data_IF_717712990704
#
_entry.id   IF_717712990704
#
_cell.length_a   1.000
_cell.length_b   1.000
_cell.length_c   1.000
_cell.angle_alpha   90.00
_cell.angle_beta   90.00
_cell.angle_gamma   90.00
#
_symmetry.space_group_name_H-M   'P 1'
#
loop_
_entity.id
_entity.type
_entity.pdbx_description
1 polymer ?
#
# COMPACT_ATOMS: atom_id res chain seq x y z
N UNK A 1 20.31 -13.91 -24.23
CA UNK A 1 19.04 -13.82 -24.21
C UNK A 1 18.13 -13.92 -25.25
N UNK A 2 17.16 -15.08 -25.48
CA UNK A 2 16.71 -15.81 -26.46
C UNK A 2 15.72 -14.41 -27.29
N UNK A 3 15.93 -13.82 -27.82
CA UNK A 3 14.95 -12.69 -28.71
C UNK A 3 13.36 -12.99 -28.35
N UNK A 4 12.99 -13.78 -28.13
CA UNK A 4 11.51 -14.02 -28.21
C UNK A 4 10.99 -14.05 -27.50
N UNK A 5 11.84 -14.42 -25.60
CA UNK A 5 11.01 -14.54 -24.84
C UNK A 5 10.20 -13.57 -23.83
N UNK A 6 10.94 -12.28 -24.33
CA UNK A 6 10.21 -11.14 -23.44
C UNK A 6 9.65 -9.96 -24.67
N UNK A 7 8.51 -9.51 -24.18
CA UNK A 7 7.20 -8.63 -24.95
C UNK A 7 7.66 -7.34 -23.60
N UNK A 8 7.44 -6.23 -24.32
CA UNK A 8 7.32 -4.90 -23.71
C UNK A 8 6.33 -4.00 -23.98
N UNK A 9 5.61 -3.48 -23.17
CA UNK A 9 4.48 -2.78 -23.18
C UNK A 9 4.13 -2.23 -22.37
N UNK A 10 3.75 -0.20 -23.04
CA UNK A 10 3.11 0.67 -21.47
C UNK A 10 1.52 -0.05 -21.39
N UNK A 11 1.31 0.19 -20.05
CA UNK A 11 -0.18 -0.68 -19.88
C UNK A 11 -1.01 0.79 -20.52
N UNK A 12 -1.97 0.27 -21.02
CA UNK A 12 -3.19 0.78 -21.88
C UNK A 12 -2.82 0.91 -23.83
N UNK A 13 -1.87 0.51 -23.49
CA UNK A 13 -1.46 0.50 -25.03
C UNK A 13 -1.07 -0.84 -25.85
N UNK A 14 -1.88 -0.95 -27.05
CA UNK A 14 -1.26 -2.56 -27.89
C UNK A 14 -0.42 -2.75 -28.93
N UNK A 15 0.70 -1.73 -28.84
CA UNK A 15 2.05 -1.95 -29.62
C UNK A 15 3.13 -2.03 -28.77
N UNK A 16 4.00 -3.19 -28.61
CA UNK A 16 5.11 -3.75 -28.30
C UNK A 16 5.90 -2.35 -28.35
N UNK A 17 7.22 -2.17 -27.14
CA UNK A 17 7.82 -1.50 -27.17
C UNK A 17 9.10 -1.97 -27.54
N UNK A 18 9.15 -1.79 -29.02
CA UNK A 18 11.09 -1.76 -29.47
C UNK A 18 11.95 -1.99 -28.98
N UNK A 19 13.27 -2.71 -29.06
CA UNK A 19 14.38 -1.74 -28.58
C UNK A 19 14.54 -0.43 -30.05
N UNK A 20 15.13 0.19 -29.36
CA UNK A 20 15.62 1.44 -30.21
C UNK A 20 14.31 2.41 -31.27
N UNK A 21 13.08 1.88 -30.07
CA UNK A 21 11.95 2.60 -30.88
C UNK A 21 12.09 4.00 -29.90
N UNK A 22 11.47 4.88 -30.07
CA UNK A 22 11.47 6.66 -29.80
C UNK A 22 10.88 6.38 -28.29
N UNK A 23 9.59 5.51 -27.70
CA UNK A 23 9.15 5.03 -26.52
C UNK A 23 10.52 4.17 -25.58
N UNK A 24 11.12 3.31 -26.11
CA UNK A 24 12.32 3.02 -25.46
C UNK A 24 13.22 4.02 -25.14
N UNK A 25 13.88 5.00 -25.41
CA UNK A 25 14.94 5.71 -25.25
C UNK A 25 14.03 7.09 -24.60
N UNK A 26 12.75 7.02 -24.02
CA UNK A 26 12.46 8.14 -23.28
C UNK A 26 13.04 7.72 -22.13
N UNK A 27 13.24 9.09 -21.02
CA UNK A 27 13.56 8.45 -19.57
C UNK A 27 12.62 8.13 -19.08
N UNK A 28 12.58 7.64 -18.05
CA UNK A 28 12.03 6.89 -17.21
C UNK A 28 11.08 7.41 -16.51
N UNK A 29 11.45 8.86 -16.19
CA UNK A 29 10.70 9.83 -15.79
C UNK A 29 10.05 10.65 -16.50
N UNK A 30 10.02 10.33 -17.58
CA UNK A 30 9.29 11.33 -18.54
C UNK A 30 9.53 12.39 -19.35
N UNK A 31 9.50 13.70 -20.16
CA UNK A 31 9.91 14.35 -20.50
C UNK A 31 10.02 14.99 -19.68
N UNK A 32 10.73 15.75 -18.95
CA UNK A 32 11.34 16.99 -18.09
C UNK A 32 10.60 17.82 -18.28
N UNK A 33 9.57 17.84 -17.59
CA UNK A 33 9.16 18.84 -16.64
C UNK A 33 9.22 19.27 -15.94
N UNK A 34 9.70 21.08 -16.64
CA UNK A 34 11.11 21.72 -16.02
C UNK A 34 10.41 22.01 -14.43
N UNK A 35 11.34 21.54 -13.63
CA UNK A 35 11.79 22.70 -12.58
C UNK A 35 13.01 23.14 -12.46
N UNK A 36 13.22 24.27 -13.44
CA UNK A 36 14.30 25.31 -13.25
C UNK A 36 14.43 25.72 -11.81
N UNK A 37 15.36 25.36 -10.57
CA UNK A 37 15.82 26.89 -10.36
C UNK A 37 17.35 26.40 -10.52
N UNK A 38 17.86 27.42 -11.06
CA UNK A 38 19.34 27.35 -12.12
C UNK A 38 20.34 27.61 -10.72
N UNK A 39 21.22 27.11 -10.58
CA UNK A 39 22.60 27.61 -10.27
C UNK A 39 23.84 26.99 -10.94
N UNK A 40 23.98 27.70 -12.10
CA UNK A 40 25.57 27.25 -12.78
C UNK A 40 26.52 27.37 -12.31
N UNK A 41 26.99 26.36 -11.83
CA UNK A 41 28.25 25.75 -11.51
C UNK A 41 28.68 24.40 -10.54
N UNK A 42 27.78 23.63 -11.33
CA UNK A 42 28.99 22.27 -11.29
C UNK A 42 28.28 21.64 -12.33
N UNK A 43 29.02 21.34 -13.59
CA UNK A 43 29.42 20.60 -15.02
C UNK A 43 30.43 19.49 -14.30
N UNK A 44 29.89 18.82 -13.68
CA UNK A 44 30.64 17.10 -13.32
C UNK A 44 29.58 16.06 -13.70
N UNK A 45 29.64 15.04 -14.94
CA UNK A 45 29.16 14.16 -15.53
C UNK A 45 27.27 14.29 -15.17
N UNK A 46 26.82 14.41 -16.50
CA UNK A 46 25.84 14.04 -16.92
C UNK A 46 25.43 12.56 -16.29
N UNK A 47 25.04 12.47 -14.88
CA UNK A 47 24.65 11.33 -14.55
C UNK A 47 23.71 10.67 -15.53
N UNK A 48 23.72 9.63 -16.55
CA UNK A 48 23.20 9.06 -17.32
C UNK A 48 21.82 8.52 -17.20
N UNK A 49 20.67 9.40 -17.98
CA UNK A 49 18.90 9.19 -17.56
C UNK A 49 18.73 7.74 -17.71
N UNK A 50 18.45 7.26 -16.62
CA UNK A 50 17.65 6.01 -16.84
C UNK A 50 16.63 5.90 -18.08
N UNK A 51 16.39 5.03 -18.92
CA UNK A 51 15.18 5.06 -20.53
C UNK A 51 14.22 3.92 -19.62
N UNK A 52 13.00 4.19 -20.43
CA UNK A 52 12.08 3.04 -20.52
C UNK A 52 13.05 1.72 -20.90
N UNK A 53 13.77 1.38 -21.86
CA UNK A 53 14.61 0.88 -22.57
C UNK A 53 15.44 -0.02 -21.47
N UNK A 54 16.25 0.48 -20.47
CA UNK A 54 17.13 0.37 -19.89
C UNK A 54 16.33 -0.40 -18.58
N UNK A 55 15.43 0.32 -18.23
CA UNK A 55 14.57 -0.29 -17.16
C UNK A 55 13.87 -1.93 -17.31
N UNK A 56 13.66 -2.15 -18.85
CA UNK A 56 12.75 -3.12 -19.50
C UNK A 56 13.88 -4.13 -19.39
N UNK A 57 15.30 -3.41 -19.90
CA UNK A 57 16.47 -4.63 -20.03
C UNK A 57 17.00 -5.22 -18.50
N UNK A 58 16.65 -4.70 -17.22
CA UNK A 58 16.95 -4.38 -15.81
C UNK A 58 15.95 -5.69 -15.30
N UNK A 59 14.83 -5.22 -15.73
CA UNK A 59 13.57 -6.43 -15.38
C UNK A 59 13.76 -7.65 -16.04
N UNK A 60 14.34 -7.74 -17.02
CA UNK A 60 14.76 -8.89 -17.63
C UNK A 60 15.95 -10.22 -17.07
N UNK A 61 16.92 -9.03 -16.84
CA UNK A 61 17.82 -9.58 -16.03
C UNK A 61 17.83 -9.83 -14.92
N UNK A 62 16.57 -9.19 -14.21
CA UNK A 62 16.58 -9.49 -12.87
C UNK A 62 15.68 -10.56 -12.43
N UNK A 63 14.87 -11.05 -13.74
CA UNK A 63 13.53 -12.32 -13.47
C UNK A 63 14.18 -13.20 -14.72
N UNK A 64 15.14 -13.52 -15.32
CA UNK A 64 15.87 -14.29 -15.84
C UNK A 64 17.27 -15.07 -15.24
N UNK A 65 18.28 -14.24 -14.33
CA UNK A 65 19.24 -14.51 -13.90
C UNK A 65 18.88 -16.12 -12.83
N UNK A 66 20.24 -16.64 -12.82
CA UNK A 66 20.16 -18.10 -11.94
C UNK A 66 19.26 -18.92 -12.38
N UNK A 67 19.08 -18.79 -13.88
CA UNK A 67 18.43 -19.92 -14.72
C UNK A 67 16.82 -19.21 -14.00
N UNK A 68 16.40 -18.33 -13.80
CA UNK A 68 14.90 -17.81 -13.63
C UNK A 68 14.43 -18.26 -12.27
N UNK A 69 15.53 -18.09 -10.99
CA UNK A 69 15.21 -18.59 -9.61
C UNK A 69 14.39 -18.44 -8.73
N UNK A 70 14.01 -16.51 -9.10
CA UNK A 70 13.49 -15.94 -8.11
C UNK A 70 11.99 -15.76 -8.65
N UNK A 71 11.90 -15.67 -10.64
CA UNK A 71 10.36 -15.91 -11.21
C UNK A 71 9.83 -16.99 -11.21
N UNK A 72 10.43 -18.46 -10.95
CA UNK A 72 10.29 -19.74 -10.87
C UNK A 72 9.84 -20.13 -9.43
N UNK A 73 10.59 -19.32 -8.12
CA UNK A 73 9.70 -19.53 -6.86
C UNK A 73 8.52 -18.92 -6.65
N UNK A 74 8.40 -17.76 -7.33
CA UNK A 74 6.91 -17.47 -7.83
C UNK A 74 5.85 -18.21 -8.43
N UNK A 75 6.38 -18.26 -9.23
CA UNK A 75 5.44 -19.55 -10.27
C UNK A 75 5.35 -21.07 -9.47
N UNK A 76 6.11 -20.88 -8.57
CA UNK A 76 6.19 -22.57 -8.49
C UNK A 76 4.96 -22.74 -6.71
N UNK A 77 5.21 -21.40 -6.41
CA UNK A 77 3.78 -21.12 -5.19
C UNK A 77 2.28 -20.86 -5.73
N UNK A 78 2.47 -19.70 -7.40
CA UNK A 78 1.18 -19.71 -8.31
C UNK A 78 0.87 -20.70 -8.39
N UNK A 79 1.12 -21.43 -8.95
CA UNK A 79 0.71 -23.08 -9.22
C UNK A 79 0.73 -24.17 -8.82
N UNK A 80 1.45 -24.06 -7.40
CA UNK A 80 1.31 -25.39 -6.23
C UNK A 80 2.09 -26.65 -6.91
N UNK A 81 2.98 -26.19 -7.52
CA UNK A 81 3.87 -27.16 -8.41
C UNK A 81 5.33 -26.49 -9.03
N UNK A 82 6.27 -27.75 -9.42
CA UNK A 82 7.28 -26.86 -9.93
C UNK A 82 7.61 -26.53 -10.84
N UNK A 83 8.32 -25.73 -11.59
CA UNK A 83 8.39 -25.58 -12.58
C UNK A 83 9.47 -25.37 -13.43
N UNK A 84 9.83 -25.97 -14.72
CA UNK A 84 10.99 -26.16 -14.99
C UNK A 84 11.24 -24.60 -16.24
N UNK A 85 12.26 -24.27 -16.58
CA UNK A 85 12.68 -23.09 -17.46
C UNK A 85 12.09 -23.58 -18.72
N UNK A 86 12.88 -24.95 -19.30
CA UNK A 86 11.64 -24.77 -20.82
C UNK A 86 10.14 -25.04 -20.82
N UNK A 87 9.27 -24.95 -19.65
CA UNK A 87 7.96 -24.40 -19.54
C UNK A 87 7.51 -23.43 -19.76
N UNK A 88 8.62 -22.03 -19.51
CA UNK A 88 8.44 -20.74 -19.63
C UNK A 88 8.41 -20.59 -21.21
N UNK A 89 7.06 -20.30 -21.78
CA UNK A 89 7.27 -19.74 -23.14
C UNK A 89 7.27 -18.48 -23.22
N UNK A 90 6.57 -17.43 -22.73
CA UNK A 90 6.72 -16.07 -23.21
C UNK A 90 6.90 -14.96 -21.85
N UNK A 91 7.34 -14.31 -21.85
CA UNK A 91 7.14 -13.22 -19.99
C UNK A 91 6.86 -11.87 -21.37
N UNK A 92 5.46 -11.53 -20.28
CA UNK A 92 5.04 -10.11 -20.70
C UNK A 92 5.24 -9.01 -19.92
N UNK A 93 6.17 -8.12 -19.66
CA UNK A 93 6.22 -6.98 -18.89
C UNK A 93 5.54 -5.90 -19.36
N UNK A 94 3.96 -4.95 -18.39
CA UNK A 94 3.94 -3.87 -18.96
C UNK A 94 4.12 -3.04 -17.71
N UNK A 95 4.65 -2.03 -18.07
CA UNK A 95 5.18 -0.24 -17.70
C UNK A 95 3.73 0.29 -17.26
N UNK A 96 3.27 0.05 -15.83
CA UNK A 96 2.05 0.63 -14.98
C UNK A 96 1.67 1.74 -15.19
N UNK A 97 2.54 2.02 -14.18
CA UNK A 97 2.39 3.59 -13.98
C UNK A 97 3.92 4.37 -13.06
N UNK A 98 4.20 5.57 -13.15
CA UNK A 98 5.11 6.12 -12.52
C UNK A 98 4.94 6.73 -10.90
N UNK A 99 5.07 6.37 -10.12
CA UNK A 99 5.03 6.77 -8.83
C UNK A 99 5.68 7.63 -8.45
N UNK A 100 6.04 8.44 -7.51
CA UNK A 100 7.22 8.77 -6.49
C UNK A 100 8.17 7.84 -6.03
N UNK A 101 7.77 6.63 -5.84
CA UNK A 101 9.10 6.18 -5.37
C UNK A 101 9.23 4.85 -6.27
N UNK A 102 8.21 4.07 -7.32
CA UNK A 102 7.92 2.73 -7.44
C UNK A 102 7.40 3.37 -9.04
N UNK A 103 8.25 2.38 -9.98
CA UNK A 103 7.37 1.93 -11.77
C UNK A 103 6.95 0.71 -11.44
N UNK A 104 5.66 0.49 -11.05
CA UNK A 104 5.50 -0.71 -11.16
C UNK A 104 5.61 -1.58 -12.28
N UNK A 105 5.84 -3.09 -12.89
CA UNK A 105 6.08 -3.66 -13.84
C UNK A 105 4.78 -4.56 -13.09
N UNK A 106 3.49 -4.98 -14.22
CA UNK A 106 2.93 -5.64 -14.08
C UNK A 106 3.61 -6.75 -15.28
N UNK A 107 3.70 -8.54 -14.47
CA UNK A 107 4.75 -9.47 -14.99
C UNK A 107 3.43 -10.81 -15.52
N UNK A 108 3.24 -10.49 -17.20
CA UNK A 108 2.64 -12.17 -17.36
C UNK A 108 3.47 -13.32 -17.56
N UNK A 109 3.19 -13.91 -17.07
CA UNK A 109 3.95 -15.48 -17.93
C UNK A 109 2.89 -16.20 -18.19
N UNK A 110 3.10 -17.00 -19.87
CA UNK A 110 2.71 -18.21 -20.03
C UNK A 110 3.46 -19.11 -19.84
N UNK A 111 3.07 -19.92 -18.95
CA UNK A 111 3.93 -21.29 -18.80
C UNK A 111 2.97 -22.41 -19.38
N UNK A 112 3.56 -23.28 -20.06
CA UNK A 112 2.94 -24.57 -20.79
C UNK A 112 2.50 -25.66 -19.24
N UNK A 113 0.90 -25.22 -19.95
CA UNK A 113 0.72 -26.78 -19.17
C UNK A 113 -0.06 -26.05 -17.71
N UNK A 114 -0.22 -24.37 -17.76
CA UNK A 114 -0.67 -23.66 -16.56
C UNK A 114 -1.36 -22.83 -16.82
N UNK A 115 -2.49 -22.02 -16.40
CA UNK A 115 -3.07 -20.73 -16.53
C UNK A 115 -1.79 -19.67 -16.73
N UNK A 116 -2.32 -18.97 -17.37
CA UNK A 116 -1.76 -17.52 -17.15
C UNK A 116 -1.44 -16.96 -15.60
N UNK A 117 0.18 -16.77 -15.55
CA UNK A 117 0.70 -15.89 -14.28
C UNK A 117 0.70 -15.14 -14.10
N UNK A 118 0.35 -13.97 -13.21
CA UNK A 118 0.61 -12.83 -12.85
C UNK A 118 1.36 -12.81 -11.82
N UNK A 119 2.26 -11.48 -11.96
CA UNK A 119 3.07 -11.03 -10.64
C UNK A 119 3.37 -9.70 -10.54
N UNK A 120 3.42 -8.47 -9.61
CA UNK A 120 4.16 -7.46 -9.66
C UNK A 120 5.54 -7.08 -9.34
N UNK A 121 6.19 -6.55 -10.29
CA UNK A 121 8.22 -6.43 -10.40
C UNK A 121 8.16 -4.86 -10.15
N UNK A 122 7.83 -4.69 -8.72
CA UNK A 122 7.86 -2.93 -8.12
C UNK A 122 9.23 -2.66 -8.24
N UNK A 123 9.62 -1.76 -8.91
CA UNK A 123 11.16 -1.05 -9.14
C UNK A 123 11.34 0.23 -8.94
N UNK A 124 12.73 0.42 -8.60
CA UNK A 124 13.39 1.90 -7.99
C UNK A 124 14.10 1.78 -8.31
N UNK A 125 14.53 3.69 -8.91
CA UNK A 125 16.35 3.90 -10.12
C UNK A 125 16.42 4.72 -8.75
N UNK A 126 15.55 5.70 -7.90
CA UNK A 126 16.16 6.81 -6.77
C UNK A 126 16.36 6.05 -5.83
N UNK A 127 17.39 7.22 -5.26
CA UNK A 127 18.40 6.55 -3.54
C UNK A 127 17.20 6.39 -2.70
N UNK A 128 16.64 7.24 -2.69
CA UNK A 128 15.44 7.11 -1.77
C UNK A 128 14.03 5.45 -2.19
N UNK A 129 13.66 5.56 -3.45
CA UNK A 129 13.04 4.17 -3.86
C UNK A 129 13.97 3.32 -3.38
N UNK A 130 15.31 3.23 -3.40
CA UNK A 130 16.19 1.93 -3.27
C UNK A 130 16.54 1.54 -2.00
N UNK A 131 15.95 2.18 -0.99
CA UNK A 131 16.31 2.10 0.20
C UNK A 131 15.07 1.72 0.89
N UNK A 132 13.73 2.22 0.35
CA UNK A 132 12.58 1.82 0.55
C UNK A 132 12.24 0.08 -0.14
N UNK A 133 12.72 0.06 -1.00
CA UNK A 133 12.67 -1.48 -2.07
C UNK A 133 12.84 -2.50 -1.29
N UNK A 134 13.82 -2.07 -0.73
CA UNK A 134 14.43 -3.41 0.44
C UNK A 134 14.29 -3.18 1.81
N UNK A 135 13.55 -2.37 2.30
CA UNK A 135 12.92 -2.74 3.82
C UNK A 135 11.38 -2.79 3.34
N UNK A 136 10.71 -2.99 2.76
CA UNK A 136 9.57 -3.25 2.23
C UNK A 136 9.57 -4.80 1.95
N UNK A 137 10.13 -4.90 0.81
CA UNK A 137 10.40 -6.28 0.90
C UNK A 137 10.86 -7.34 2.24
N UNK A 138 11.51 -6.87 3.25
CA UNK A 138 12.01 -7.55 4.27
C UNK A 138 10.87 -7.30 5.64
N UNK A 139 10.06 -6.35 5.36
CA UNK A 139 8.88 -6.35 6.45
C UNK A 139 7.64 -7.41 5.84
N UNK A 140 7.18 -6.79 4.42
CA UNK A 140 6.43 -8.09 3.73
C UNK A 140 6.72 -9.65 4.06
N UNK A 141 7.57 -10.20 3.80
CA UNK A 141 8.72 -11.00 4.14
C UNK A 141 8.65 -11.59 5.28
N UNK A 142 8.71 -10.56 6.43
CA UNK A 142 8.63 -10.61 8.03
C UNK A 142 6.83 -10.94 7.79
N UNK A 143 6.16 -10.07 8.03
CA UNK A 143 4.32 -10.23 7.90
C UNK A 143 4.24 -11.21 7.82
N UNK A 144 4.32 -11.60 6.38
CA UNK A 144 3.67 -13.14 5.99
C UNK A 144 3.91 -14.43 6.66
N UNK A 145 5.31 -14.09 7.14
CA UNK A 145 5.37 -15.66 8.17
C UNK A 145 4.83 -15.57 9.81
N UNK A 146 4.86 -14.15 10.25
CA UNK A 146 3.74 -14.18 10.97
C UNK A 146 2.33 -14.23 11.25
N UNK A 147 1.86 -13.83 9.98
CA UNK A 147 0.26 -13.71 9.88
C UNK A 147 0.14 -14.81 8.76
N UNK A 148 -0.02 -16.21 8.73
CA UNK A 148 0.02 -16.78 7.79
C UNK A 148 -1.46 -16.94 7.83
N UNK A 149 -1.77 -16.80 8.28
CA UNK A 149 -3.68 -17.35 8.73
C UNK A 149 -3.96 -16.56 7.76
N UNK A 150 -4.39 -15.31 7.75
CA UNK A 150 -5.04 -13.75 7.63
C UNK A 150 -3.73 -13.59 6.20
N UNK A 151 -3.78 -13.72 5.07
CA UNK A 151 -3.05 -12.93 4.18
C UNK A 151 -3.43 -11.71 3.57
N UNK A 152 -3.47 -10.86 3.95
CA UNK A 152 -3.57 -9.21 3.62
C UNK A 152 -2.87 -8.52 2.97
N UNK A 153 -1.14 -8.88 2.65
CA UNK A 153 -0.52 -8.80 1.96
C UNK A 153 -0.06 -9.38 0.71
N UNK A 154 0.65 -8.76 -0.37
CA UNK A 154 0.81 -9.69 -1.18
C UNK A 154 1.95 -10.80 -0.71
N UNK A 155 2.05 -11.63 -1.24
CA UNK A 155 3.85 -13.13 -1.28
C UNK A 155 4.78 -11.89 -1.74
N UNK A 156 5.85 -12.18 -1.43
CA UNK A 156 7.01 -11.53 -2.45
C UNK A 156 7.92 -12.82 -1.98
N UNK A 157 8.88 -12.98 -3.66
CA UNK A 157 9.54 -14.19 -3.79
C UNK A 157 11.05 -13.57 -3.95
N UNK A 158 11.12 -12.80 -4.35
CA UNK A 158 12.68 -12.00 -3.99
C UNK A 158 13.28 -10.73 -4.19
N UNK A 159 14.18 -9.84 -4.24
CA UNK A 159 14.54 -9.18 -4.30
C UNK A 159 15.60 -8.39 -5.10
N UNK A 160 16.05 -7.86 -6.23
CA UNK A 160 17.53 -7.81 -6.00
C UNK A 160 17.89 -6.34 -6.70
N UNK A 161 18.98 -5.44 -6.62
CA UNK A 161 19.83 -4.88 -7.78
C UNK A 161 20.85 -4.90 -8.41
N UNK A 162 19.99 -4.34 -9.63
CA UNK A 162 20.81 -4.80 -10.85
C UNK A 162 21.17 -3.10 -10.98
N UNK A 163 22.68 -3.02 -11.20
CA UNK A 163 23.93 -2.09 -11.56
C UNK A 163 23.99 -2.35 -13.05
N UNK A 164 23.32 -1.36 -13.77
CA UNK A 164 24.19 -0.71 -15.18
C UNK A 164 24.98 0.41 -15.13
N UNK A 165 25.27 0.70 -16.41
CA UNK A 165 26.13 1.68 -16.80
C UNK A 165 25.98 3.34 -16.28
N UNK A 166 24.09 3.45 -16.39
CA UNK A 166 23.18 4.80 -16.14
C UNK A 166 23.26 4.63 -14.67
N UNK A 167 23.51 3.82 -13.60
CA UNK A 167 23.56 4.02 -12.19
C UNK A 167 22.42 2.23 -12.03
N UNK A 168 22.03 2.37 -10.82
CA UNK A 168 21.15 1.06 -10.07
C UNK A 168 19.57 0.92 -9.73
N UNK A 169 18.98 -0.07 -10.34
CA UNK A 169 17.72 -0.05 -10.59
C UNK A 169 17.61 -1.73 -9.34
N UNK A 170 16.53 -1.00 -8.93
CA UNK A 170 16.19 -2.55 -7.77
C UNK A 170 14.89 -2.78 -8.07
N UNK A 171 14.56 -4.13 -7.86
CA UNK A 171 13.31 -4.91 -8.10
C UNK A 171 13.02 -5.93 -6.64
N UNK A 172 11.77 -5.81 -6.21
CA UNK A 172 11.41 -7.16 -6.06
C UNK A 172 10.30 -7.52 -6.91
N UNK A 173 9.75 -8.96 -7.02
CA UNK A 173 9.48 -9.93 -7.66
C UNK A 173 7.83 -9.59 -6.27
N UNK A 174 6.35 -9.80 -6.62
CA UNK A 174 5.29 -10.12 -5.43
C UNK A 174 4.22 -10.27 -6.36
N UNK A 175 3.28 -11.05 -5.81
CA UNK A 175 2.27 -11.15 -5.61
C UNK A 175 1.09 -10.38 -6.63
N UNK A 176 0.94 -10.11 -8.11
CA UNK A 176 -0.42 -10.01 -8.45
C UNK A 176 -1.75 -10.30 -7.68
N UNK A 177 -2.34 -9.28 -7.48
CA UNK A 177 -3.66 -9.22 -7.24
C UNK A 177 -4.59 -9.35 -8.03
N UNK A 178 -5.30 -10.35 -8.65
CA UNK A 178 -6.00 -10.25 -9.75
C UNK A 178 -7.38 -10.23 -9.17
N UNK A 179 -8.13 -9.43 -10.25
CA UNK A 179 -9.57 -8.83 -10.32
C UNK A 179 -9.57 -7.49 -9.28
N UNK A 180 -8.73 -7.09 -8.54
CA UNK A 180 -8.70 -6.52 -7.53
C UNK A 180 -8.41 -4.53 -8.33
N UNK A 181 -8.60 -3.56 -7.75
CA UNK A 181 -9.29 -2.46 -8.02
C UNK A 181 -8.83 -1.45 -7.23
N UNK A 182 -7.96 -0.17 -7.56
CA UNK A 182 -7.76 0.90 -7.32
C UNK A 182 -8.92 1.93 -6.86
N UNK A 183 -9.59 2.47 -5.81
CA UNK A 183 -10.30 3.66 -5.50
C UNK A 183 -9.93 4.48 -5.08
N UNK A 184 -10.80 5.96 -4.99
CA UNK A 184 -10.32 7.11 -4.30
C UNK A 184 -11.90 7.98 -4.15
N UNK A 185 -12.04 8.66 -3.36
CA UNK A 185 -12.92 9.50 -3.19
C UNK A 185 -12.83 10.46 -4.41
N UNK A 186 -14.38 10.68 -4.86
CA UNK A 186 -14.58 11.74 -5.92
C UNK A 186 -15.50 12.52 -5.33
N UNK A 187 -16.30 12.95 -6.42
CA UNK A 187 -16.83 14.13 -6.24
C UNK A 187 -17.93 15.08 -7.57
N UNK A 188 -19.17 14.44 -7.58
CA UNK A 188 -20.12 14.84 -8.39
C UNK A 188 -21.13 15.94 -8.19
N UNK A 189 -20.84 17.15 -8.83
CA UNK A 189 -22.28 18.30 -8.78
C UNK A 189 -21.95 18.22 -6.86
N UNK A 190 -21.10 18.18 -6.51
CA UNK A 190 -20.60 18.57 -4.90
C UNK A 190 -21.54 17.41 -3.90
N UNK A 191 -21.96 15.97 -4.33
CA UNK A 191 -22.17 14.81 -4.03
C UNK A 191 -20.92 14.22 -3.74
N UNK A 192 -20.42 13.71 -2.61
CA UNK A 192 -19.41 13.05 -2.67
C UNK A 192 -19.22 11.53 -2.53
N UNK A 193 -18.73 10.92 -3.88
CA UNK A 193 -18.60 9.63 -4.03
C UNK A 193 -17.28 8.66 -3.74
N UNK A 194 -17.07 7.07 -3.99
CA UNK A 194 -15.98 6.83 -4.42
C UNK A 194 -16.16 6.15 -5.25
N UNK A 195 -15.09 6.26 -6.07
CA UNK A 195 -14.62 5.84 -7.76
C UNK A 195 -13.97 4.34 -7.24
N UNK A 196 -13.99 3.12 -7.91
CA UNK A 196 -13.59 2.11 -8.72
C UNK A 196 -12.71 2.40 -9.75
N UNK A 197 -11.66 1.91 -10.06
CA UNK A 197 -11.14 2.41 -11.61
C UNK A 197 -10.80 1.08 -12.23
N UNK A 198 -11.40 0.61 -13.03
CA UNK A 198 -10.99 -0.57 -14.01
C UNK A 198 -9.93 -0.50 -14.52
N UNK A 199 -9.65 -1.41 -14.97
CA UNK A 199 -7.86 -1.77 -16.07
C UNK A 199 -8.52 -1.57 -17.50
N UNK A 200 -9.67 -1.51 -18.02
CA UNK A 200 -10.18 -0.51 -19.19
C UNK A 200 -10.38 0.56 -19.01
N UNK A 201 -10.39 1.21 -18.09
CA UNK A 201 -9.94 3.09 -18.39
C UNK A 201 -11.80 3.28 -17.99
N UNK A 202 -12.11 2.17 -17.48
CA UNK A 202 -14.27 2.63 -16.85
C UNK A 202 -13.95 2.51 -15.62
N UNK A 203 -14.67 3.48 -14.73
CA UNK A 203 -14.78 3.52 -13.87
C UNK A 203 -16.05 3.79 -12.93
N UNK A 204 -16.24 3.03 -11.98
CA UNK A 204 -17.29 2.55 -11.22
C UNK A 204 -17.42 3.05 -10.02
N UNK A 205 -19.01 3.95 -9.78
CA UNK A 205 -19.29 4.80 -8.75
C UNK A 205 -19.84 4.50 -7.68
N UNK A 206 -19.72 4.40 -6.77
CA UNK A 206 -20.74 4.12 -5.48
C UNK A 206 -20.81 5.33 -4.55
N UNK A 207 -21.35 4.96 -4.01
CA UNK A 207 -22.08 6.65 -2.94
C UNK A 207 -20.98 6.20 -1.37
N UNK A 208 -20.64 7.09 -0.74
CA UNK A 208 -20.09 6.95 0.56
C UNK A 208 -20.58 5.86 1.19
N UNK A 209 -22.24 5.75 1.09
CA UNK A 209 -22.48 4.45 2.25
C UNK A 209 -22.48 2.85 1.85
N UNK A 210 -22.34 2.99 0.79
CA UNK A 210 -22.01 1.69 -0.42
C UNK A 210 -20.45 1.29 -0.15
N UNK A 211 -19.70 2.73 0.23
CA UNK A 211 -18.38 2.35 0.30
C UNK A 211 -17.62 2.10 1.81
N UNK A 212 -18.91 1.83 3.21
CA UNK A 212 -18.04 1.79 4.11
C UNK A 212 -18.16 0.41 4.37
N UNK A 213 -18.11 -0.74 4.19
CA UNK A 213 -17.38 -2.34 4.26
C UNK A 213 -16.52 -2.22 3.45
N UNK A 214 -15.50 -1.61 2.66
CA UNK A 214 -14.06 -1.12 2.29
C UNK A 214 -13.39 -0.57 3.65
N UNK A 215 -13.90 0.59 4.55
CA UNK A 215 -13.15 1.10 4.57
C UNK A 215 -13.31 0.27 6.31
N UNK A 216 -14.25 -0.71 6.67
CA UNK A 216 -14.16 -1.55 7.77
C UNK A 216 -13.49 -2.00 7.46
N UNK A 217 -13.10 -2.91 6.33
CA UNK A 217 -12.25 -4.25 6.28
C UNK A 217 -11.27 -3.34 6.13
N UNK A 218 -10.51 -2.27 5.77
CA UNK A 218 -9.38 -1.80 6.00
C UNK A 218 -8.88 -1.14 7.16
N UNK A 219 -9.68 -0.75 8.35
CA UNK A 219 -9.64 -0.70 9.53
C UNK A 219 -9.17 -1.89 10.10
N UNK A 220 -10.22 -3.56 9.92
CA UNK A 220 -9.70 -4.53 10.31
C UNK A 220 -8.49 -5.07 9.89
N UNK A 221 -8.16 -4.90 8.48
CA UNK A 221 -6.75 -5.22 8.23
C UNK A 221 -5.66 -4.53 8.82
N UNK A 222 -5.34 -3.48 9.15
CA UNK A 222 -4.80 -2.45 9.88
C UNK A 222 -4.54 -3.02 11.13
N UNK A 223 -5.66 -3.18 11.95
CA UNK A 223 -5.80 -3.55 13.01
C UNK A 223 -5.07 -4.89 13.27
N UNK A 224 -5.57 -6.32 12.57
CA UNK A 224 -4.96 -7.34 12.43
C UNK A 224 -3.29 -7.49 12.66
N UNK A 225 -3.07 -6.39 11.83
CA UNK A 225 -1.31 -6.14 11.54
C UNK A 225 -0.92 -5.42 13.23
N UNK A 226 -1.32 -4.73 13.71
CA UNK A 226 -1.05 -3.87 14.89
C UNK A 226 -0.74 -5.06 16.01
N UNK A 227 0.91 -4.92 16.17
CA UNK A 227 0.92 -6.01 17.53
C UNK A 227 0.61 -5.45 18.36
N UNK A 228 0.03 -6.13 19.44
CA UNK A 228 -0.15 -5.57 20.94
C UNK A 228 1.34 -5.63 21.73
N UNK A 229 1.74 -6.19 21.70
CA UNK A 229 3.20 -6.57 22.42
C UNK A 229 3.98 -5.58 22.37
N UNK A 230 4.65 -5.25 20.81
CA UNK A 230 5.75 -4.53 20.63
C UNK A 230 4.89 -2.95 20.29
N UNK A 231 3.15 -2.87 19.77
CA UNK A 231 3.16 -1.68 19.62
C UNK A 231 3.08 -1.41 18.04
N UNK A 232 3.95 -2.51 17.24
CA UNK A 232 4.13 -2.29 16.11
C UNK A 232 3.43 -2.07 15.29
N UNK A 233 3.12 -0.83 14.22
CA UNK A 233 2.22 -0.89 13.20
C UNK A 233 2.33 -0.29 12.16
N UNK A 234 1.62 -0.90 10.53
CA UNK A 234 2.15 -0.29 9.34
C UNK A 234 1.82 0.43 9.20
N UNK A 235 2.73 1.38 9.24
CA UNK A 235 2.57 3.20 8.41
C UNK A 235 4.13 3.65 8.09
N UNK A 236 4.12 4.36 7.11
CA UNK A 236 2.40 5.10 6.64
C UNK A 236 2.04 4.83 5.89
N UNK A 237 0.85 4.86 5.75
CA UNK A 237 -0.12 4.35 4.31
C UNK A 237 -1.27 5.60 4.16
N UNK A 238 -1.64 5.84 3.20
CA UNK A 238 -2.83 6.89 2.56
C UNK A 238 -3.79 6.22 1.46
N UNK A 239 -4.87 6.69 1.52
CA UNK A 239 -5.95 6.33 0.11
C UNK A 239 -5.54 6.77 -1.02
N UNK A 240 -5.00 7.92 -1.12
CA UNK A 240 -4.72 8.21 -2.58
C UNK A 240 -2.75 8.16 -2.98
N UNK A 241 -2.51 7.48 -1.74
CA UNK A 241 -1.70 7.05 -2.49
C UNK A 241 -1.48 5.40 -3.13
N UNK A 242 -2.92 4.70 -3.28
CA UNK A 242 -3.33 3.57 -3.75
C UNK A 242 -2.45 2.67 -2.48
N UNK A 243 -2.31 2.42 -1.67
CA UNK A 243 -1.84 1.33 -0.94
C UNK A 243 -3.09 0.49 -0.23
N UNK A 244 -3.96 0.19 -0.95
CA UNK A 244 -5.28 -0.64 -0.53
C UNK A 244 -6.18 -0.73 -1.71
N UNK A 245 -6.26 -1.80 -2.58
CA UNK A 245 -7.20 -2.30 -3.24
C UNK A 245 -8.51 -3.13 -2.86
N UNK A 246 -9.52 -2.54 -4.15
CA UNK A 246 -10.42 -3.47 -3.59
C UNK A 246 -11.36 -4.22 -4.44
N UNK A 247 -11.73 -5.45 -4.25
CA UNK A 247 -12.67 -6.42 -5.19
C UNK A 247 -13.64 -6.61 -4.76
N UNK A 248 -14.75 -6.45 -5.41
CA UNK A 248 -16.06 -6.59 -5.24
C UNK A 248 -16.50 -7.45 -6.12
N UNK A 249 -17.20 -9.00 -4.74
CA UNK A 249 -17.39 -10.08 -5.07
C UNK A 249 -19.20 -10.71 -4.74
N UNK A 250 -19.88 -11.17 -5.78
CA UNK A 250 -21.21 -11.44 -4.80
C UNK A 250 -22.10 -10.77 -3.43
N UNK A 251 -21.81 -9.53 -3.56
CA UNK A 251 -22.37 -8.98 -2.75
C UNK A 251 -21.54 -8.63 -1.31
N UNK A 252 -20.14 -9.21 -1.23
CA UNK A 252 -18.76 -8.64 -0.17
C UNK A 252 -17.79 -7.57 -0.90
N UNK A 253 -16.95 -7.61 -0.28
CA UNK A 253 -16.30 -6.55 -0.12
C UNK A 253 -14.85 -7.30 0.40
N UNK A 254 -13.78 -6.89 -0.81
CA UNK A 254 -12.86 -7.90 -0.55
C UNK A 254 -11.42 -6.79 -0.20
N UNK A 255 -10.76 -6.50 0.93
CA UNK A 255 -9.00 -5.56 0.74
C UNK A 255 -8.36 -6.18 0.90
N UNK A 256 -7.23 -5.63 0.02
CA UNK A 256 -5.60 -6.25 0.25
C UNK A 256 -5.26 -4.79 0.30
N UNK A 257 -3.74 -4.58 1.14
CA UNK A 257 -2.64 -3.72 1.20
C UNK A 257 -2.20 -4.48 0.72
N UNK A 258 -1.12 -3.43 -0.01
CA UNK A 258 -0.20 -3.60 -1.60
C UNK A 258 1.15 -3.37 -1.21
N UNK A 259 1.31 -2.18 0.23
CA UNK A 259 2.50 -1.79 0.33
C UNK A 259 2.59 -1.69 2.01
N UNK A 260 3.67 -1.67 2.08
CA UNK A 260 4.13 -1.55 3.67
C UNK A 260 5.48 -0.81 3.76
N UNK A 261 5.35 0.61 3.94
CA UNK A 261 6.13 1.70 3.99
C UNK A 261 7.39 1.37 5.26
N UNK A 262 6.31 1.29 6.34
CA UNK A 262 7.53 0.91 7.75
C UNK A 262 6.30 0.34 8.33
N UNK A 263 7.14 -0.38 9.91
CA UNK A 263 6.30 -1.13 10.66
C UNK A 263 7.27 -0.98 12.05
N UNK A 264 6.41 -0.39 12.91
CA UNK A 264 7.65 0.20 13.73
C UNK A 264 6.85 1.00 15.19
N UNK A 265 6.53 1.18 16.56
CA UNK A 265 5.74 1.42 17.14
C UNK A 265 4.77 3.50 17.00
N UNK A 266 4.01 3.71 17.47
CA UNK A 266 3.98 4.80 17.36
C UNK A 266 5.06 5.70 18.11
N UNK A 267 4.60 5.24 19.63
CA UNK A 267 5.50 5.53 20.84
C UNK A 267 6.35 4.61 20.75
N UNK A 268 7.73 4.93 21.43
CA UNK A 268 8.39 4.43 22.27
C UNK A 268 8.17 4.56 23.67
N UNK A 269 7.89 3.31 24.38
CA UNK A 269 7.39 3.45 25.72
C UNK A 269 9.15 2.89 26.55
N UNK A 270 9.59 2.54 27.93
CA UNK A 270 10.79 2.62 27.96
C UNK A 270 10.44 0.66 27.97
N UNK A 271 11.93 0.30 28.29
CA UNK A 271 12.55 -0.91 28.11
C UNK A 271 12.04 -2.00 28.96
N UNK A 272 11.28 -1.95 30.29
CA UNK A 272 11.13 -2.29 31.51
C UNK A 272 9.24 -3.41 31.12
N UNK A 273 10.04 -4.40 31.44
CA UNK A 273 8.86 -5.73 30.67
C UNK A 273 7.69 -5.86 31.30
N UNK A 274 7.84 -4.81 32.85
CA UNK A 274 6.52 -4.83 33.78
C UNK A 274 5.77 -3.27 32.90
N UNK A 275 6.43 -2.46 32.60
CA UNK A 275 5.46 -0.89 32.11
C UNK A 275 4.77 -1.50 30.76
N UNK A 276 5.56 -2.47 29.83
CA UNK A 276 4.94 -2.67 28.70
C UNK A 276 3.37 -3.36 29.10
N UNK A 277 3.06 -3.85 30.15
CA UNK A 277 1.45 -4.26 30.02
C UNK A 277 0.58 -3.50 30.84
N UNK A 278 1.18 -2.58 31.20
CA UNK A 278 0.65 -0.90 31.79
C UNK A 278 0.28 -0.14 29.93
N UNK A 279 1.16 -0.41 29.31
CA UNK A 279 1.15 0.79 28.21
C UNK A 279 0.20 -0.06 26.82
N UNK A 280 -0.27 -1.22 27.06
CA UNK A 280 -1.08 -1.67 26.26
C UNK A 280 -2.33 -1.26 25.40
N UNK A 281 -2.89 -0.85 26.60
CA UNK A 281 -4.45 -0.18 26.23
C UNK A 281 -3.95 1.42 25.58
N UNK A 282 -3.31 2.05 26.42
CA UNK A 282 -3.02 3.37 26.18
C UNK A 282 -2.38 3.35 24.61
N UNK A 283 -1.24 2.38 24.21
CA UNK A 283 -0.82 2.09 22.69
C UNK A 283 -2.20 2.34 21.69
N UNK A 284 -2.62 0.84 22.07
CA UNK A 284 -3.72 0.68 21.46
C UNK A 284 -4.69 2.11 21.48
N UNK A 285 -5.21 2.74 22.98
CA UNK A 285 -5.88 3.60 22.00
C UNK A 285 -5.05 4.86 20.98
N UNK A 286 -4.02 5.44 21.47
CA UNK A 286 -3.10 6.20 20.21
C UNK A 286 -3.31 5.13 18.99
N UNK A 287 -3.05 4.41 18.23
CA UNK A 287 -3.01 3.11 17.58
C UNK A 287 -4.74 3.71 16.83
N UNK A 288 -5.94 3.25 17.24
CA UNK A 288 -7.33 3.73 16.77
C UNK A 288 -7.52 4.86 16.59
N UNK A 289 -7.03 6.06 17.47
CA UNK A 289 -7.68 7.74 17.55
C UNK A 289 -6.69 8.06 15.63
N UNK A 290 -4.89 7.92 15.77
CA UNK A 290 -4.50 7.70 14.77
C UNK A 290 -5.01 7.37 13.46
N UNK A 291 -5.75 5.65 13.20
CA UNK A 291 -6.53 5.56 12.36
C UNK A 291 -7.23 6.05 12.19
N UNK A 292 -8.07 6.39 12.64
CA UNK A 292 -9.60 7.07 12.65
C UNK A 292 -9.36 8.45 12.08
N UNK A 293 -8.60 9.11 12.47
CA UNK A 293 -7.75 10.17 11.88
C UNK A 293 -7.80 10.28 10.47
N UNK A 294 -6.99 9.40 9.94
CA UNK A 294 -6.00 9.34 8.82
C UNK A 294 -7.30 8.54 8.00
N UNK A 295 -7.83 6.88 7.99
CA UNK A 295 -8.75 6.77 7.59
C UNK A 295 -10.25 7.33 6.42
N UNK A 296 -10.48 8.54 7.02
CA UNK A 296 -11.06 9.96 6.97
C UNK A 296 -10.49 10.86 4.94
N UNK A 297 -9.32 10.37 5.57
CA UNK A 297 -8.37 11.34 4.26
C UNK A 297 -8.40 10.77 2.91
N UNK A 298 -8.71 11.49 2.25
CA UNK A 298 -7.96 10.94 0.50
C UNK A 298 -8.12 12.75 -0.28
N UNK A 299 -7.61 11.90 -1.33
CA UNK A 299 -7.68 12.86 -2.44
C UNK A 299 -8.50 12.79 -3.67
N UNK A 300 -9.72 13.98 -4.04
CA UNK A 300 -10.34 13.37 -5.43
C UNK A 300 -9.74 12.77 -6.85
N UNK A 301 -10.29 11.71 -6.45
CA UNK A 301 -9.59 11.06 -8.11
C UNK A 301 -8.20 10.64 -7.97
N UNK A 302 -7.53 10.24 -6.50
CA UNK A 302 -6.44 9.93 -6.11
C UNK A 302 -5.03 10.48 -6.36
N UNK A 303 -5.37 12.11 -6.62
CA UNK A 303 -4.65 13.04 -7.16
C UNK A 303 -4.97 14.51 -6.99
N UNK A 304 -6.43 15.21 -6.97
CA UNK A 304 -6.79 16.47 -6.78
C UNK A 304 -6.61 16.71 -5.65
N UNK A 305 -7.22 17.40 -5.27
CA UNK A 305 -7.54 18.18 -3.88
C UNK A 305 -8.06 17.11 -2.67
N UNK A 306 -7.06 17.55 -1.57
CA UNK A 306 -7.50 16.79 -0.31
C UNK A 306 -8.80 16.95 0.21
N UNK A 307 -9.46 15.87 0.54
CA UNK A 307 -10.97 15.67 1.12
C UNK A 307 -10.91 14.98 2.32
N UNK A 308 -11.99 15.05 3.18
CA UNK A 308 -12.38 14.67 4.62
C UNK A 308 -13.71 13.66 4.11
N UNK A 309 -13.59 12.40 4.09
CA UNK A 309 -15.29 11.42 4.15
C UNK A 309 -15.69 11.78 4.81
N UNK A 310 -17.25 11.78 5.11
CA UNK A 310 -18.00 11.74 5.72
C UNK A 310 -18.59 11.48 7.09
N UNK A 311 -18.88 11.63 8.33
CA UNK A 311 -18.86 11.49 9.53
C UNK A 311 -19.30 10.19 9.98
N UNK A 312 -19.89 9.30 9.02
CA UNK A 312 -20.86 8.85 8.91
C UNK A 312 -19.91 7.26 8.91
N UNK A 313 -18.33 7.37 7.76
CA UNK A 313 -17.38 6.33 7.86
C UNK A 313 -16.92 6.01 9.22
N UNK A 314 -17.26 6.93 10.76
CA UNK A 314 -16.59 6.78 11.89
C UNK A 314 -16.83 5.09 12.06
N UNK A 315 -18.17 4.56 12.21
CA UNK A 315 -18.87 3.94 12.61
C UNK A 315 -18.41 2.66 12.15
N UNK A 316 -18.65 2.49 10.85
CA UNK A 316 -17.49 1.15 9.90
C UNK A 316 -16.46 1.28 10.55
N UNK A 317 -15.58 2.06 10.56
CA UNK A 317 -14.08 2.09 11.11
C UNK A 317 -13.84 1.72 12.43
N UNK A 318 -14.91 1.78 13.03
CA UNK A 318 -15.10 1.17 14.83
C UNK A 318 -15.40 -0.32 14.40
N UNK A 319 -16.19 -0.84 13.94
CA UNK A 319 -16.87 -1.79 13.78
C UNK A 319 -15.58 -2.90 13.08
N UNK A 320 -14.69 -2.07 12.00
CA UNK A 320 -13.49 -2.93 11.69
C UNK A 320 -12.61 -3.02 12.67
N UNK A 321 -12.02 -2.31 13.31
CA UNK A 321 -11.26 -1.97 14.56
C UNK A 321 -11.42 -3.07 15.29
N UNK A 322 -13.24 -2.89 16.20
CA UNK A 322 -13.37 -3.68 17.40
C UNK A 322 -13.60 -5.46 16.75
N UNK A 323 -13.87 -5.34 15.30
CA UNK A 323 -14.00 -7.26 14.92
C UNK A 323 -12.54 -7.72 15.11
N UNK A 324 -11.66 -6.97 14.71
CA UNK A 324 -9.96 -7.22 14.53
C UNK A 324 -9.23 -7.66 16.01
N UNK A 325 -9.85 -6.92 17.11
CA UNK A 325 -9.58 -7.24 18.43
C UNK A 325 -10.26 -8.65 18.77
N UNK A 326 -11.87 -8.87 18.35
CA UNK A 326 -11.93 -9.68 18.74
C UNK A 326 -11.60 -10.94 18.31
N UNK A 327 -10.87 -11.00 16.22
CA UNK A 327 -9.60 -12.19 16.13
C UNK A 327 -9.11 -12.30 16.86
N UNK A 328 -8.27 -10.85 17.51
CA UNK A 328 -6.71 -10.95 18.32
C UNK A 328 -7.13 -12.04 19.43
N UNK A 329 -8.20 -11.73 20.09
CA UNK A 329 -8.83 -12.38 21.24
C UNK A 329 -8.41 -13.77 21.42
N UNK A 330 -8.89 -14.40 20.48
CA UNK A 330 -9.01 -15.76 20.11
C UNK A 330 -7.61 -16.36 19.63
N UNK A 331 -6.90 -15.53 19.88
CA UNK A 331 -5.07 -16.20 19.41
C UNK A 331 -3.84 -15.46 20.80
N UNK A 332 -4.31 -14.26 21.46
CA UNK A 332 -3.72 -13.76 21.86
C UNK A 332 -4.44 -14.12 23.77
N UNK A 333 -2.98 -13.86 24.58
CA UNK A 333 -3.40 -14.32 26.47
C UNK A 333 -3.84 -13.22 26.98
N UNK A 334 -4.37 -12.32 26.45
CA UNK A 334 -5.47 -11.11 26.74
C UNK A 334 -6.70 -10.86 27.15
N UNK A 335 -7.36 -12.10 27.17
CA UNK A 335 -8.83 -12.12 27.16
C UNK A 335 -9.38 -11.39 26.02
N UNK A 336 -10.68 -10.84 26.43
CA UNK A 336 -11.15 -10.61 25.33
C UNK A 336 -11.09 -8.60 25.33
N UNK A 337 -9.79 -8.66 24.09
CA UNK A 337 -9.92 -6.94 23.98
C UNK A 337 -10.74 -6.40 23.34
N UNK A 338 -11.90 -6.44 22.84
CA UNK A 338 -13.06 -5.50 22.41
C UNK A 338 -13.69 -5.18 23.65
N UNK A 339 -14.08 -6.01 24.50
CA UNK A 339 -14.87 -5.72 25.73
C UNK A 339 -14.10 -4.85 26.70
N UNK A 340 -12.65 -5.29 26.96
CA UNK A 340 -11.42 -4.94 27.63
C UNK A 340 -11.44 -3.41 27.17
N UNK A 341 -11.12 -3.29 25.75
CA UNK A 341 -10.97 -1.72 25.06
C UNK A 341 -12.19 -0.65 25.34
N UNK A 342 -13.49 -1.21 25.21
CA UNK A 342 -14.36 -0.32 25.05
C UNK A 342 -14.61 0.03 26.04
N UNK A 343 -14.42 -0.81 27.61
CA UNK A 343 -15.00 -0.58 29.03
C UNK A 343 -13.37 0.75 29.37
N UNK A 344 -12.51 0.46 29.11
CA UNK A 344 -11.37 1.33 28.57
C UNK A 344 -11.67 2.61 28.17
N UNK A 345 -12.38 2.66 26.97
CA UNK A 345 -12.45 4.49 26.30
C UNK A 345 -13.22 4.69 26.75
N UNK A 346 -14.35 4.17 27.65
CA UNK A 346 -15.79 4.95 28.23
C UNK A 346 -15.10 5.39 29.42
N UNK A 347 -14.05 5.01 29.70
CA UNK A 347 -13.86 6.41 31.00
C UNK A 347 -12.97 7.14 30.44
N UNK A 348 -13.04 7.49 28.97
CA UNK A 348 -12.66 8.63 28.82
C UNK A 348 -13.82 9.87 28.69
N UNK A 349 -13.79 11.26 29.27
CA UNK A 349 -15.13 12.25 28.50
C UNK A 349 -14.32 12.79 27.45
N UNK A 350 -15.75 13.25 27.12
CA UNK A 350 -15.07 14.04 25.25
C UNK A 350 -14.34 15.32 25.26
N UNK A 351 -14.05 15.51 26.22
CA UNK A 351 -12.76 16.83 26.47
C UNK A 351 -11.40 16.03 26.79
N UNK A 352 -11.65 14.93 26.80
CA UNK A 352 -9.68 13.88 27.44
C UNK A 352 -9.90 12.89 25.95
N UNK A 353 -11.05 13.05 25.05
CA UNK A 353 -10.42 12.33 23.81
C UNK A 353 -10.05 13.52 22.71
N UNK A 354 -10.82 14.48 23.14
CA UNK A 354 -10.15 15.83 22.34
C UNK A 354 -9.04 15.63 22.27
N UNK A 355 -8.30 16.32 23.27
CA UNK A 355 -7.21 16.44 23.99
C UNK A 355 -6.16 15.47 23.48
N UNK A 356 -6.70 14.14 23.35
CA UNK A 356 -5.48 13.18 23.37
C UNK A 356 -5.37 13.11 21.54
N UNK A 357 -6.43 13.33 20.99
CA UNK A 357 -6.65 13.27 19.36
C UNK A 357 -5.72 14.80 19.09
N UNK A 358 -5.77 16.06 19.72
CA UNK A 358 -5.10 16.78 19.35
C UNK A 358 -3.43 17.13 19.54
N UNK A 359 -3.32 16.24 20.78
CA UNK A 359 -1.55 15.93 20.74
C UNK A 359 -1.08 15.39 19.45
N UNK A 360 -1.78 14.02 19.28
CA UNK A 360 -1.96 12.77 18.14
C UNK A 360 -1.37 13.84 16.63
N UNK A 361 -2.60 15.36 16.31
CA UNK A 361 -2.12 15.81 15.53
C UNK A 361 -1.28 16.84 15.40
N UNK A 362 -0.56 17.46 16.35
CA UNK A 362 0.49 18.11 17.02
C UNK A 362 1.52 17.43 16.41
N UNK A 363 1.85 15.94 16.36
CA UNK A 363 2.97 15.27 16.07
C UNK A 363 3.11 14.84 14.44
N UNK A 364 2.21 15.50 13.73
CA UNK A 364 2.07 15.15 12.37
C UNK A 364 3.16 15.81 11.61
N UNK A 365 3.96 15.91 10.57
CA UNK A 365 4.90 16.48 9.81
C UNK A 365 3.66 17.54 8.95
N UNK A 366 4.21 18.66 9.00
CA UNK A 366 3.31 19.83 8.94
C UNK A 366 3.09 19.35 6.99
N UNK A 367 1.46 19.05 7.19
CA UNK A 367 0.43 19.06 5.69
C UNK A 367 -0.40 20.01 6.00
N UNK A 368 -0.28 20.93 5.50
CA UNK A 368 -1.47 22.30 5.88
C UNK A 368 -2.81 21.89 5.50
N UNK A 369 -2.54 21.84 4.30
CA UNK A 369 -4.44 21.19 3.75
C UNK A 369 -5.38 19.91 4.64
N UNK A 370 -4.00 18.71 4.37
CA UNK A 370 -5.03 17.68 5.87
C UNK A 370 -5.24 18.03 7.06
N UNK A 371 -3.87 19.00 7.79
CA UNK A 371 -4.31 18.85 8.86
C UNK A 371 -5.52 20.29 9.05
N UNK A 372 -5.50 21.33 8.27
CA UNK A 372 -6.53 22.47 8.03
C UNK A 372 -8.04 21.05 8.21
N UNK A 373 -8.10 20.86 6.86
CA UNK A 373 -8.73 19.83 7.38
C UNK A 373 -9.97 18.84 8.21
N UNK A 374 -8.91 18.42 9.06
CA UNK A 374 -9.03 17.63 10.07
C UNK A 374 -9.35 18.95 11.44
N UNK A 375 -8.99 19.87 11.20
CA UNK A 375 -8.93 20.42 12.01
C UNK A 375 -10.52 21.40 12.43
N UNK A 376 -11.17 21.82 10.79
CA UNK A 376 -12.36 22.36 10.69
C UNK A 376 -13.27 20.78 11.18
N UNK A 377 -12.96 19.46 11.05
CA UNK A 377 -14.22 19.06 11.51
C UNK A 377 -14.05 18.18 12.68
N UNK A 378 -13.08 18.46 13.79
CA UNK A 378 -12.11 17.89 14.65
C UNK A 378 -13.47 17.79 15.88
N UNK A 379 -14.03 18.69 16.42
CA UNK A 379 -15.26 18.59 17.35
C UNK A 379 -16.20 17.53 16.80
N UNK A 380 -16.52 18.02 16.13
CA UNK A 380 -17.44 16.63 15.13
C UNK A 380 -17.18 15.35 14.71
N UNK A 381 -16.08 15.18 14.71
CA UNK A 381 -15.50 14.09 14.36
C UNK A 381 -15.32 13.49 15.80
N UNK A 382 -15.38 14.12 17.13
CA UNK A 382 -14.79 13.59 18.75
C UNK A 382 -16.02 13.05 18.99
N UNK A 383 -17.26 13.90 18.90
CA UNK A 383 -18.46 13.81 19.43
C UNK A 383 -19.12 12.64 18.79
N UNK A 384 -18.65 12.71 17.49
CA UNK A 384 -19.15 11.34 16.59
C UNK A 384 -19.17 10.09 17.24
N UNK A 385 -17.32 9.76 17.77
CA UNK A 385 -16.83 8.66 17.94
C UNK A 385 -17.12 8.78 19.58
N UNK A 386 -17.11 9.38 20.33
CA UNK A 386 -17.70 9.65 22.10
C UNK A 386 -19.11 8.60 21.60
N UNK A 387 -20.08 9.37 20.81
CA UNK A 387 -21.53 9.07 20.98
C UNK A 387 -21.69 7.44 20.35
N UNK A 388 -20.47 7.24 19.33
CA UNK A 388 -20.68 5.68 19.34
C UNK A 388 -20.14 4.65 20.19
N UNK A 389 -19.23 5.08 21.23
CA UNK A 389 -18.82 4.50 22.21
C UNK A 389 -19.87 4.35 23.54
N UNK A 390 -20.44 4.97 23.21
CA UNK A 390 -21.52 5.60 24.74
C UNK A 390 -22.52 4.75 24.27
N UNK A 391 -23.30 3.86 23.04
CA UNK A 391 -24.11 3.40 22.88
C UNK A 391 -23.36 1.54 22.44
N UNK A 392 -22.22 1.39 23.06
CA UNK A 392 -21.51 -0.06 23.21
C UNK A 392 -22.01 -0.18 24.45
#
# INVERSE_FOLDING_TARGET
MEPDLFCFFLSGEKKEVLPGSELWELPLSGKNTGFSSDTPSERKLQDAVITIGDYFLASCRFLSENNFSILKAGLEVVCKRSVLTGQIDRIVVFLEKHGAFYHPLKIQVVVHGFPECCFVLNGAVSKSGLSLLENEYKIISRLNKTHYVQRHLPMVFGVDVITTDKGRIGFFLGEWFDGYKEFHATQDHGIRQVVIWESDGKCHYISEVAAFPIYQEISRILTCYYDIETFDQIFPWHHAAGDFIVRQEAGKVHVRLISVRGYSPLTEFGADEKDKQEHILPSLLLFFLNLLLRMRLDRLNGTGQTVMLGKNMIKPVVEGFLHALDEKSAVCGFGNLRLIFIAFFQQFSLEQVMGIMENILESYQSNSEEIALIKENFESHCRTLHVIFSGF
#
